data_IF_797470398190
#
_entry.id   IF_797470398190
#
_cell.length_a   1.000
_cell.length_b   1.000
_cell.length_c   1.000
_cell.angle_alpha   90.00
_cell.angle_beta   90.00
_cell.angle_gamma   90.00
#
_symmetry.space_group_name_H-M   'P 1'
#
loop_
_entity.id
_entity.type
_entity.pdbx_description
1 polymer ?
#
# COMPACT_ATOMS: atom_id res chain seq x y z
N UNK A 1 -3.75 1.41 -21.40
CA UNK A 1 -2.16 1.42 -20.65
C UNK A 1 -2.63 2.11 -19.30
N UNK A 2 -2.42 1.93 -18.28
CA UNK A 2 -2.48 3.04 -16.84
C UNK A 2 -1.62 3.91 -17.18
N UNK A 3 -2.06 5.30 -16.97
CA UNK A 3 -0.75 6.48 -17.37
C UNK A 3 0.18 6.46 -16.30
N UNK A 4 0.25 6.09 -15.14
CA UNK A 4 1.81 5.68 -14.49
C UNK A 4 2.25 4.99 -15.59
N UNK A 5 2.27 4.08 -15.75
CA UNK A 5 3.06 3.07 -16.14
C UNK A 5 3.82 3.37 -17.39
N UNK A 6 3.03 4.41 -18.28
CA UNK A 6 3.66 4.90 -18.85
C UNK A 6 4.41 6.03 -18.54
N UNK A 7 3.86 6.34 -17.82
CA UNK A 7 4.87 7.41 -17.61
C UNK A 7 6.04 6.79 -17.15
N UNK A 8 6.25 5.82 -16.32
CA UNK A 8 7.76 4.95 -15.89
C UNK A 8 8.60 5.09 -17.09
N UNK A 9 7.80 4.44 -18.33
CA UNK A 9 8.14 3.77 -19.19
C UNK A 9 9.12 4.68 -20.33
N UNK A 10 8.56 6.01 -20.13
CA UNK A 10 8.70 7.41 -21.29
C UNK A 10 9.90 8.37 -20.58
N UNK A 11 9.80 8.41 -19.20
CA UNK A 11 10.17 9.45 -18.46
C UNK A 11 10.66 8.94 -17.01
N UNK A 12 10.37 8.10 -15.97
CA UNK A 12 11.12 8.02 -15.21
C UNK A 12 12.07 7.24 -15.19
N UNK A 13 12.46 5.82 -16.01
CA UNK A 13 13.65 5.08 -16.09
C UNK A 13 14.69 5.76 -17.03
N UNK A 14 14.21 6.90 -17.48
CA UNK A 14 15.56 7.89 -18.40
C UNK A 14 15.92 9.16 -17.31
N UNK A 15 15.04 9.58 -16.52
CA UNK A 15 15.87 10.63 -15.26
C UNK A 15 16.47 9.53 -14.08
N UNK A 16 15.86 8.60 -13.77
CA UNK A 16 16.68 7.37 -12.85
C UNK A 16 18.06 7.25 -13.46
N UNK A 17 17.75 6.60 -14.95
CA UNK A 17 19.51 6.69 -15.00
C UNK A 17 20.82 7.28 -15.06
N UNK A 18 20.32 9.04 -15.46
CA UNK A 18 20.73 9.66 -15.15
C UNK A 18 20.87 9.84 -13.66
N UNK A 19 20.08 10.12 -13.01
CA UNK A 19 20.63 10.61 -11.99
C UNK A 19 21.35 9.41 -11.05
N UNK A 20 21.37 8.22 -11.59
CA UNK A 20 22.25 7.17 -10.96
C UNK A 20 23.54 6.04 -11.64
N UNK A 21 23.55 6.78 -12.67
CA UNK A 21 24.62 6.08 -13.54
C UNK A 21 24.24 4.74 -13.93
N UNK A 22 23.22 4.17 -14.27
CA UNK A 22 23.01 3.23 -14.41
C UNK A 22 23.46 2.32 -15.68
N UNK A 23 24.25 1.35 -15.80
CA UNK A 23 25.08 0.86 -17.17
C UNK A 23 24.15 0.34 -18.15
N UNK A 24 22.54 -0.32 -17.28
CA UNK A 24 21.94 -1.11 -18.20
C UNK A 24 20.19 -0.76 -18.14
N UNK A 25 20.03 -0.46 -18.57
CA UNK A 25 18.09 -0.40 -18.12
C UNK A 25 17.41 -1.32 -17.55
N UNK A 26 17.82 -2.56 -17.49
CA UNK A 26 17.63 -3.62 -16.36
C UNK A 26 17.90 -3.08 -15.31
N UNK A 27 19.06 -2.49 -14.72
CA UNK A 27 19.14 -1.86 -13.26
C UNK A 27 18.41 -0.54 -12.79
N UNK A 28 17.64 -0.25 -13.77
CA UNK A 28 17.02 0.72 -12.86
C UNK A 28 16.04 -0.20 -12.18
N UNK A 29 15.35 1.08 -10.80
CA UNK A 29 14.47 0.15 -9.80
C UNK A 29 12.87 0.35 -10.78
N UNK A 30 12.00 -0.58 -10.18
CA UNK A 30 10.77 -0.49 -10.72
C UNK A 30 9.79 -1.05 -9.58
N UNK A 31 8.93 -0.32 -9.35
CA UNK A 31 7.61 -1.00 -8.73
C UNK A 31 7.16 -2.49 -8.88
N UNK A 32 7.37 -3.41 -7.97
CA UNK A 32 6.73 -4.78 -8.28
C UNK A 32 5.57 -5.28 -7.89
N UNK A 33 5.28 -4.56 -6.42
CA UNK A 33 3.88 -4.95 -5.91
C UNK A 33 3.80 -3.99 -5.22
N UNK A 34 2.31 -3.96 -4.99
CA UNK A 34 2.04 -2.91 -3.52
C UNK A 34 0.94 -4.12 -2.69
N UNK A 35 0.79 -4.28 -1.53
CA UNK A 35 0.85 -4.84 -0.84
C UNK A 35 -0.15 -4.34 0.07
N UNK A 36 -1.49 -4.18 0.45
CA UNK A 36 -2.61 -3.69 1.47
C UNK A 36 -2.79 -4.42 2.37
N UNK A 37 -2.17 -3.97 4.32
CA UNK A 37 -2.85 -5.03 4.56
C UNK A 37 -3.81 -4.23 5.87
N UNK A 38 -4.89 -5.05 6.37
CA UNK A 38 -5.55 -4.78 7.28
C UNK A 38 -5.51 -5.75 8.64
N UNK A 39 -5.28 -4.70 9.89
CA UNK A 39 -4.92 -5.83 11.19
C UNK A 39 -5.99 -5.54 11.66
N UNK A 40 -7.13 -7.02 12.23
CA UNK A 40 -8.12 -6.93 13.14
C UNK A 40 -8.10 -7.77 13.89
N UNK A 41 -7.82 -7.43 14.97
CA UNK A 41 -7.05 -7.77 16.47
C UNK A 41 -8.24 -8.19 17.17
N UNK A 42 -9.78 -7.61 16.93
CA UNK A 42 -10.90 -7.58 17.37
C UNK A 42 -11.90 -8.93 16.48
N UNK A 43 -11.03 -9.22 15.52
CA UNK A 43 -11.62 -10.39 15.12
C UNK A 43 -11.89 -11.47 16.19
N UNK A 44 -10.60 -11.63 16.90
CA UNK A 44 -10.95 -12.49 17.97
C UNK A 44 -12.23 -13.08 18.95
N UNK A 45 -13.01 -11.85 18.87
CA UNK A 45 -14.21 -12.08 19.83
C UNK A 45 -15.73 -12.05 18.54
N UNK A 46 -15.32 -11.49 17.59
CA UNK A 46 -16.04 -11.21 16.80
C UNK A 46 -15.43 -11.04 15.38
N UNK A 47 -15.88 -12.64 14.67
CA UNK A 47 -15.56 -12.83 13.13
C UNK A 47 -16.53 -11.92 12.14
N UNK A 48 -17.42 -11.38 12.31
CA UNK A 48 -18.06 -10.59 11.54
C UNK A 48 -17.00 -9.07 11.08
N UNK A 49 -16.22 -8.58 12.22
CA UNK A 49 -15.76 -7.53 11.98
C UNK A 49 -14.73 -7.79 10.99
N UNK A 50 -14.19 -9.04 10.78
CA UNK A 50 -12.91 -9.02 9.89
C UNK A 50 -13.38 -9.43 8.20
N UNK A 51 -14.63 -9.91 8.01
CA UNK A 51 -16.21 -9.97 7.07
C UNK A 51 -15.96 -8.29 6.42
N UNK A 52 -16.50 -7.90 7.52
CA UNK A 52 -16.47 -6.54 7.11
C UNK A 52 -15.24 -5.69 6.34
N UNK A 53 -14.07 -5.94 7.16
CA UNK A 53 -12.66 -5.11 6.70
C UNK A 53 -12.43 -5.69 5.18
N UNK A 54 -12.87 -6.97 4.75
CA UNK A 54 -12.32 -7.75 3.91
C UNK A 54 -13.11 -7.36 2.38
N UNK A 55 -14.61 -6.68 2.95
CA UNK A 55 -15.58 -6.40 2.18
C UNK A 55 -14.72 -4.80 1.85
N UNK A 56 -14.63 -4.08 2.61
CA UNK A 56 -13.88 -2.95 2.13
C UNK A 56 -12.54 -2.74 1.66
N UNK A 57 -11.74 -3.82 1.75
CA UNK A 57 -10.66 -3.52 1.26
C UNK A 57 -10.72 -4.49 -0.38
N UNK A 58 -11.63 -5.36 -0.37
CA UNK A 58 -11.99 -5.78 -1.69
C UNK A 58 -12.70 -4.55 -2.74
N UNK A 59 -13.50 -3.71 -1.93
CA UNK A 59 -14.26 -2.70 -2.81
C UNK A 59 -12.89 -1.52 -3.02
N UNK A 60 -12.04 -1.28 -2.28
CA UNK A 60 -10.96 -0.27 -2.33
C UNK A 60 -10.49 -0.69 -3.39
N UNK A 61 -9.26 -2.35 -3.63
CA UNK A 61 -8.45 -2.66 -4.17
C UNK A 61 -9.18 -3.27 -5.85
N UNK A 62 -10.17 -3.88 -5.99
CA UNK A 62 -11.11 -4.30 -6.88
C UNK A 62 -10.29 -5.70 -6.62
N UNK A 63 -10.03 -6.27 -5.68
CA UNK A 63 -9.26 -7.59 -5.61
C UNK A 63 -9.73 -8.18 -4.83
N UNK A 64 -10.51 -9.24 -4.75
CA UNK A 64 -10.57 -10.73 -3.13
C UNK A 64 -9.29 -10.52 -2.26
N UNK A 65 -9.07 -10.03 -1.24
CA UNK A 65 -8.10 -9.84 -0.26
C UNK A 65 -8.71 -11.61 0.32
N UNK A 66 -7.15 -11.83 0.92
CA UNK A 66 -7.11 -13.16 1.65
C UNK A 66 -6.81 -13.09 3.05
N UNK A 67 -7.80 -13.47 3.78
CA UNK A 67 -7.55 -13.71 5.25
C UNK A 67 -6.22 -14.30 5.74
N UNK A 68 -5.36 -13.10 6.83
CA UNK A 68 -4.31 -14.03 7.07
C UNK A 68 -4.59 -14.24 9.10
N UNK A 69 -4.06 -15.40 8.64
CA UNK A 69 -4.05 -16.75 10.48
C UNK A 69 -3.26 -16.32 11.48
N UNK A 70 -3.26 -16.38 12.83
CA UNK A 70 -2.21 -16.53 13.49
C UNK A 70 -1.50 -17.50 13.50
N UNK A 71 0.11 -17.32 13.88
CA UNK A 71 0.48 -18.52 13.97
C UNK A 71 1.18 -19.29 14.78
N UNK A 72 0.86 -18.19 15.99
CA UNK A 72 0.66 -19.21 17.55
C UNK A 72 -0.37 -18.44 18.27
N UNK A 73 -0.93 -19.22 19.15
CA UNK A 73 -2.08 -18.82 20.11
C UNK A 73 -1.11 -18.10 21.26
N UNK A 74 -1.48 -17.20 21.41
CA UNK A 74 -1.18 -16.30 22.67
C UNK A 74 -2.28 -16.06 23.80
N UNK A 75 -2.49 -16.34 24.90
CA UNK A 75 -3.37 -16.27 26.12
C UNK A 75 -4.00 -14.83 26.08
N UNK A 76 -2.96 -13.60 26.37
CA UNK A 76 -2.80 -12.69 26.83
C UNK A 76 -3.81 -11.76 25.52
N UNK A 77 -3.91 -12.01 24.49
CA UNK A 77 -4.81 -11.59 23.56
C UNK A 77 -6.14 -12.49 23.10
N UNK A 78 -6.05 -13.70 23.54
CA UNK A 78 -7.54 -14.52 24.08
C UNK A 78 -7.21 -15.11 22.23
N UNK A 79 -6.34 -14.98 21.65
CA UNK A 79 -6.05 -15.65 20.49
C UNK A 79 -5.15 -17.65 20.33
N UNK A 80 -5.86 -18.01 18.85
CA UNK A 80 -5.54 -19.40 19.09
C UNK A 80 -4.88 -19.24 17.53
N UNK A 81 -4.05 -20.70 17.57
CA UNK A 81 -3.37 -20.29 16.30
C UNK A 81 -4.48 -21.13 15.08
N UNK A 82 -4.04 -20.32 14.02
CA UNK A 82 -4.78 -20.83 13.03
C UNK A 82 -6.57 -19.82 12.92
N UNK A 83 -6.46 -18.67 13.89
CA UNK A 83 -7.19 -17.92 13.70
C UNK A 83 -7.21 -16.54 12.93
N UNK A 84 -8.22 -16.37 11.98
CA UNK A 84 -8.27 -15.38 11.56
C UNK A 84 -8.32 -13.51 12.38
N UNK A 85 -7.01 -12.86 11.39
CA UNK A 85 -6.91 -11.88 12.46
C UNK A 85 -6.48 -10.71 11.41
N UNK A 86 -6.87 -10.40 10.49
CA UNK A 86 -6.53 -9.48 9.73
C UNK A 86 -6.80 -9.84 7.90
N UNK A 87 -6.82 -9.05 6.94
CA UNK A 87 -7.10 -9.59 5.41
C UNK A 87 -5.86 -8.78 4.86
N UNK A 88 -5.48 -9.15 3.60
CA UNK A 88 -4.22 -8.38 2.90
C UNK A 88 -4.66 -8.59 1.35
N UNK A 89 -4.47 -7.77 0.51
CA UNK A 89 -4.66 -8.02 -0.74
C UNK A 89 -3.17 -7.61 -1.60
N UNK A 90 -2.47 -8.31 -2.62
CA UNK A 90 -0.65 -7.92 -3.09
C UNK A 90 -1.19 -7.66 -4.72
N UNK A 91 -1.37 -6.54 -5.18
CA UNK A 91 -1.62 -5.80 -6.46
C UNK A 91 -0.32 -5.38 -7.04
N UNK A 92 -0.40 -6.57 -8.44
CA UNK A 92 0.86 -6.39 -9.39
C UNK A 92 0.27 -5.89 -10.76
N UNK A 93 0.80 -5.56 -11.64
CA UNK A 93 0.60 -5.25 -12.29
C UNK A 93 -0.50 -3.57 -13.37
N UNK A 94 -1.38 -4.19 -13.97
CA UNK A 94 -2.19 -2.71 -14.18
C UNK A 94 -2.97 -2.59 -12.57
N UNK A 95 -3.59 -3.42 -12.18
CA UNK A 95 -3.81 -3.43 -10.90
C UNK A 95 -3.35 -2.36 -9.79
N UNK A 96 -1.79 -2.93 -10.07
CA UNK A 96 -0.97 -1.92 -8.85
C UNK A 96 -0.96 -0.62 -9.70
N UNK A 97 -1.09 -0.52 -10.64
CA UNK A 97 -0.83 1.18 -11.23
C UNK A 97 -2.14 2.04 -10.67
N UNK A 98 -3.10 1.31 -11.74
CA UNK A 98 -4.37 1.80 -10.87
C UNK A 98 -4.99 2.28 -9.55
N UNK A 99 -4.49 1.22 -8.62
CA UNK A 99 -4.56 1.78 -7.15
C UNK A 99 -3.43 3.37 -6.80
N UNK A 100 -1.69 3.07 -7.45
CA UNK A 100 -0.82 3.49 -6.98
C UNK A 100 -1.60 5.17 -7.76
N UNK A 101 -2.30 5.09 -8.54
CA UNK A 101 -2.82 6.47 -9.44
C UNK A 101 -3.96 6.73 -8.10
N UNK A 102 -4.82 5.95 -8.20
CA UNK A 102 -5.86 6.46 -6.96
C UNK A 102 -5.68 7.28 -5.77
N UNK A 103 -4.18 6.25 -5.11
CA UNK A 103 -3.78 7.10 -3.96
C UNK A 103 -3.31 8.22 -3.93
N UNK A 104 -2.24 8.43 -5.03
CA UNK A 104 -1.90 9.69 -5.44
C UNK A 104 -3.10 10.71 -5.43
N UNK A 105 -3.73 10.71 -6.50
CA UNK A 105 -4.50 11.94 -7.20
C UNK A 105 -6.07 12.20 -6.49
N UNK A 106 -6.18 10.81 -5.39
CA UNK A 106 -7.52 11.24 -5.10
C UNK A 106 -7.77 11.00 -3.32
N UNK A 107 -6.86 9.92 -3.20
CA UNK A 107 -7.13 9.46 -1.61
C UNK A 107 -6.20 10.19 -0.74
N UNK A 108 -4.96 10.50 -1.23
CA UNK A 108 -3.89 11.64 -0.10
C UNK A 108 -4.40 12.37 0.02
N UNK A 109 -4.82 13.54 -0.70
CA UNK A 109 -5.38 14.82 -0.92
C UNK A 109 -6.55 14.89 0.14
N UNK A 110 -7.29 13.43 -0.20
CA UNK A 110 -8.70 13.64 1.30
C UNK A 110 -8.28 12.96 2.66
N UNK A 111 -7.08 12.94 2.97
CA UNK A 111 -6.86 13.16 4.49
C UNK A 111 -6.57 13.98 5.05
N UNK A 112 -6.79 14.36 5.93
CA UNK A 112 -6.99 15.55 6.99
C UNK A 112 -6.18 15.98 7.19
N UNK A 113 -5.85 17.22 7.27
CA UNK A 113 -4.39 18.01 7.69
C UNK A 113 -3.49 17.13 6.90
N UNK A 114 -3.27 16.76 5.69
CA UNK A 114 -2.73 16.34 4.88
C UNK A 114 -1.48 17.45 4.54
N UNK A 115 0.07 16.73 5.04
CA UNK A 115 1.29 17.92 4.84
C UNK A 115 2.48 16.82 4.03
N UNK A 116 1.87 16.09 3.19
CA UNK A 116 2.98 15.13 2.80
C UNK A 116 2.90 13.80 3.76
N UNK A 117 3.61 12.48 2.86
CA UNK A 117 3.91 11.65 3.23
C UNK A 117 5.22 11.20 4.27
N UNK A 118 5.60 10.68 5.09
CA UNK A 118 7.31 10.67 5.40
C UNK A 118 8.01 9.82 4.32
N UNK A 119 9.36 10.65 4.40
CA UNK A 119 9.92 9.99 3.90
C UNK A 119 11.12 9.30 4.64
N UNK A 120 11.32 8.71 6.00
CA UNK A 120 11.80 7.94 6.47
C UNK A 120 11.21 6.50 6.59
N UNK A 121 10.34 6.18 5.96
CA UNK A 121 9.04 4.86 6.00
C UNK A 121 9.81 3.83 5.38
N UNK A 122 11.45 3.75 4.88
CA UNK A 122 12.05 2.72 4.35
C UNK A 122 12.66 1.95 5.37
N UNK A 123 12.45 0.68 4.61
CA UNK A 123 13.27 -0.96 5.67
C UNK A 123 14.78 -0.85 5.01
N UNK A 124 15.36 -0.46 4.75
CA UNK A 124 16.57 -0.19 4.11
C UNK A 124 16.68 -0.59 2.99
N UNK A 125 16.25 -1.37 2.16
CA UNK A 125 16.12 -2.34 0.98
C UNK A 125 15.51 -1.83 -0.32
N UNK A 126 14.85 -0.41 0.33
CA UNK A 126 14.51 0.42 -1.12
C UNK A 126 12.70 0.37 -1.16
N UNK A 127 11.88 -0.85 -0.07
CA UNK A 127 11.06 -1.06 -0.19
C UNK A 127 10.12 0.04 1.62
N UNK A 128 9.06 0.66 0.86
CA UNK A 128 7.99 1.92 1.35
C UNK A 128 6.86 1.35 1.90
N UNK A 129 6.82 2.28 3.61
CA UNK A 129 4.99 1.81 4.12
C UNK A 129 4.68 2.70 3.99
N UNK A 130 3.66 2.83 3.79
CA UNK A 130 2.57 3.98 3.98
C UNK A 130 1.32 3.73 5.11
N UNK A 131 1.29 3.75 6.24
CA UNK A 131 0.15 4.10 7.36
C UNK A 131 -0.80 5.31 6.77
N UNK A 132 -2.36 4.14 6.72
CA UNK A 132 -3.57 5.10 7.13
C UNK A 132 -4.19 4.67 7.86
N UNK A 133 -4.74 5.92 8.74
CA UNK A 133 -5.80 6.03 10.10
C UNK A 133 -7.09 5.32 9.56
N UNK A 134 -7.86 5.38 8.50
CA UNK A 134 -9.04 5.41 8.61
C UNK A 134 -9.40 4.86 6.66
N UNK A 135 -10.04 4.20 6.67
CA UNK A 135 -10.36 3.62 4.90
C UNK A 135 -11.60 4.94 4.09
N UNK A 136 -12.36 5.22 5.07
CA UNK A 136 -13.51 6.58 4.41
C UNK A 136 -12.54 7.36 3.72
N UNK A 137 -11.19 7.69 4.01
CA UNK A 137 -10.27 8.64 2.39
C UNK A 137 -10.53 7.86 1.08
N UNK A 138 -10.95 6.91 1.02
CA UNK A 138 -10.87 6.28 -0.14
C UNK A 138 -12.27 6.56 -0.69
N UNK A 139 -12.79 6.92 -2.07
CA UNK A 139 -13.63 7.53 -2.36
C UNK A 139 -15.15 6.64 -3.02
N UNK A 140 -14.72 4.80 -2.75
CA UNK A 140 -15.39 3.92 -3.26
C UNK A 140 -16.39 3.34 -1.61
N UNK A 141 -15.35 3.81 -0.69
CA UNK A 141 -16.17 3.60 0.60
C UNK A 141 -17.30 4.53 0.82
N UNK A 142 -18.31 4.35 1.13
CA UNK A 142 -19.37 4.96 1.49
C UNK A 142 -19.12 4.78 3.21
N UNK A 143 -19.71 5.78 3.92
CA UNK A 143 -19.84 6.13 5.77
C UNK A 143 -20.73 5.08 6.30
N UNK A 144 -21.85 5.05 5.43
CA UNK A 144 -23.09 4.47 5.92
C UNK A 144 -22.51 2.90 5.49
N UNK A 145 -21.43 2.43 5.06
CA UNK A 145 -21.34 1.06 4.65
C UNK A 145 -20.07 0.56 5.79
N UNK A 146 -19.98 1.09 6.65
CA UNK A 146 -18.41 1.45 7.39
C UNK A 146 -19.54 0.77 8.56
N UNK A 147 -18.91 -0.46 8.95
CA UNK A 147 -19.11 -1.03 10.36
C UNK A 147 -18.08 -0.76 11.83
N UNK A 148 -17.18 -0.66 11.17
CA UNK A 148 -15.66 -0.13 11.77
C UNK A 148 -14.97 1.10 11.32
N UNK A 149 -14.07 2.06 11.79
CA UNK A 149 -13.71 2.77 11.41
C UNK A 149 -11.77 2.23 11.32
N UNK A 150 -11.02 1.94 10.26
CA UNK A 150 -9.81 0.69 10.87
C UNK A 150 -9.12 1.70 9.67
N UNK A 151 -7.77 1.67 10.33
CA UNK A 151 -6.56 2.06 9.46
C UNK A 151 -5.91 0.61 8.45
N UNK A 152 -5.05 1.57 7.94
CA UNK A 152 -4.51 0.46 7.18
C UNK A 152 -3.09 0.68 6.61
N UNK A 153 -2.16 -0.82 6.41
CA UNK A 153 -0.73 0.01 5.98
C UNK A 153 -0.63 -0.89 4.10
N UNK A 154 0.35 0.29 3.85
CA UNK A 154 0.25 -0.01 2.14
C UNK A 154 1.79 -0.29 1.78
N UNK A 155 2.42 -1.29 1.36
CA UNK A 155 4.04 -1.39 1.35
C UNK A 155 4.24 -1.38 -0.09
N UNK A 156 5.14 -0.64 -0.44
CA UNK A 156 5.85 -0.84 -1.76
C UNK A 156 6.64 -1.11 -1.95
N UNK A 157 6.55 -2.18 -2.91
CA UNK A 157 8.02 -2.75 -2.71
C UNK A 157 8.39 -3.10 -3.85
N UNK A 158 9.48 -2.23 -4.14
CA UNK A 158 10.50 -1.93 -5.53
C UNK A 158 11.83 -3.16 -5.15
N UNK A 159 11.99 -2.63 -7.22
CA UNK A 159 13.58 -3.54 -7.26
C UNK A 159 14.92 -2.78 -6.62
N UNK A 160 14.59 -1.70 -5.91
CA UNK A 160 15.68 -0.53 -5.38
C UNK A 160 16.40 -1.23 -4.66
N UNK A 161 17.93 -1.53 -4.77
CA UNK A 161 18.79 -1.83 -3.70
C UNK A 161 19.22 -0.92 -2.43
N UNK A 162 18.37 0.65 -2.88
CA UNK A 162 18.89 1.83 -1.55
C UNK A 162 17.76 2.27 -1.55
N UNK A 163 17.30 2.57 -0.14
CA UNK A 163 16.26 3.65 -0.16
C UNK A 163 16.27 4.82 -1.29
N UNK A 164 17.63 5.24 -0.95
CA UNK A 164 17.73 6.72 -1.91
C UNK A 164 16.90 6.58 -3.21
N UNK A 165 17.59 5.19 -3.93
CA UNK A 165 16.97 4.77 -5.29
C UNK A 165 15.56 4.55 -5.58
N UNK A 166 14.12 3.76 -4.61
CA UNK A 166 13.27 3.92 -3.93
C UNK A 166 12.49 5.19 -3.87
N UNK A 167 13.51 6.16 -3.15
CA UNK A 167 12.39 7.37 -2.89
C UNK A 167 12.29 8.35 -4.00
N UNK A 168 13.52 8.01 -5.24
CA UNK A 168 13.53 8.92 -6.60
C UNK A 168 12.86 7.95 -7.30
N UNK A 169 12.93 6.87 -7.56
CA UNK A 169 10.80 6.31 -8.28
C UNK A 169 9.89 6.48 -7.94
N UNK A 170 9.53 6.64 -6.54
CA UNK A 170 8.34 6.94 -5.76
C UNK A 170 8.18 8.36 -5.87
N UNK A 171 8.67 9.25 -5.61
CA UNK A 171 9.06 10.82 -6.44
C UNK A 171 8.23 11.16 -7.79
N UNK A 172 8.94 10.13 -8.59
CA UNK A 172 8.96 10.13 -10.28
C UNK A 172 7.87 9.72 -10.61
N UNK A 173 6.81 9.27 -9.45
CA UNK A 173 5.27 9.07 -9.67
C UNK A 173 4.36 9.86 -9.40
N UNK A 174 5.15 11.05 -8.59
CA UNK A 174 4.38 11.46 -8.04
C UNK A 174 3.43 11.43 -6.36
N UNK A 175 4.32 10.51 -5.75
CA UNK A 175 4.05 10.11 -4.08
C UNK A 175 4.80 11.53 -3.73
N UNK A 176 3.61 12.10 -2.80
CA UNK A 176 4.13 13.78 -2.33
C UNK A 176 4.50 13.58 -0.63
N UNK A 177 5.74 13.22 -0.79
CA UNK A 177 6.40 13.56 0.33
C UNK A 177 7.06 14.74 0.75
N UNK A 178 6.77 14.29 2.62
CA UNK A 178 7.51 15.67 3.28
C UNK A 178 8.83 15.81 2.82
N UNK A 179 9.37 17.74 2.40
CA UNK A 179 10.34 18.08 2.35
C UNK A 179 11.61 18.33 3.55
#
# INVERSE_FOLDING_TARGET
MNRLKEKYEKTIVSDLMSKHNYKNVMEVPKLEKIVVNIGCGDATSNSKLLEAAMRDLQVITGQKPVATKAKKSIAGFKLREGQAIGCKVTLRGENMYNFLDKLISITLPRVRDFRGISNKAFDGRGNYTLGLTEQLIFPEIEYDDVVKVRGMDIVFVTSAKTDAEALDLLQGFGMPFKK
#
